data_IF_564033147194
#
_entry.id   IF_564033147194
#
_cell.length_a   1.000
_cell.length_b   1.000
_cell.length_c   1.000
_cell.angle_alpha   90.00
_cell.angle_beta   90.00
_cell.angle_gamma   90.00
#
_symmetry.space_group_name_H-M   'P 1'
#
loop_
_entity.id
_entity.type
_entity.pdbx_description
1 polymer ?
#
# COMPACT_ATOMS: atom_id res chain seq x y z
N UNK A 1 3.28 -31.43 -11.00
CA UNK A 1 3.64 -30.05 -11.84
C UNK A 1 4.32 -29.19 -10.49
N UNK A 2 5.50 -28.89 -10.63
CA UNK A 2 6.72 -28.49 -9.78
C UNK A 2 6.12 -26.60 -10.48
N UNK A 3 5.68 -26.15 -9.86
CA UNK A 3 5.90 -24.36 -10.12
C UNK A 3 6.95 -24.05 -9.93
N UNK A 4 7.92 -23.50 -11.28
CA UNK A 4 9.25 -23.40 -11.47
C UNK A 4 9.10 -21.62 -11.77
N UNK A 5 9.87 -20.49 -11.07
CA UNK A 5 9.65 -19.20 -11.90
C UNK A 5 10.31 -19.15 -13.29
N UNK A 6 9.58 -18.69 -13.79
CA UNK A 6 9.94 -18.11 -15.21
C UNK A 6 10.04 -16.74 -14.86
N UNK A 7 11.36 -16.29 -15.71
CA UNK A 7 11.75 -14.94 -15.74
C UNK A 7 11.15 -14.45 -16.76
N UNK A 8 10.78 -15.05 -17.41
CA UNK A 8 9.83 -14.58 -18.96
C UNK A 8 8.78 -14.31 -18.93
N UNK A 9 7.91 -14.20 -17.55
CA UNK A 9 6.51 -14.34 -17.72
C UNK A 9 5.82 -12.73 -17.53
N UNK A 10 5.36 -12.39 -18.86
CA UNK A 10 4.42 -11.15 -18.43
C UNK A 10 3.50 -11.13 -17.60
N UNK A 11 2.97 -10.45 -16.77
CA UNK A 11 1.87 -9.92 -15.74
C UNK A 11 1.81 -8.47 -16.22
N UNK A 12 -0.15 -8.41 -16.30
CA UNK A 12 -0.30 -7.36 -17.00
C UNK A 12 -1.68 -7.37 -16.08
N UNK A 13 -1.59 -5.84 -15.54
CA UNK A 13 -2.27 -5.53 -14.04
C UNK A 13 -2.86 -3.93 -14.46
N UNK A 14 -3.56 -3.73 -13.86
CA UNK A 14 -4.61 -2.20 -13.99
C UNK A 14 -3.73 -1.19 -13.04
N UNK A 15 -3.37 -0.66 -13.08
CA UNK A 15 -2.27 0.21 -12.03
C UNK A 15 -3.44 1.64 -12.03
N UNK A 16 -3.64 2.26 -10.49
CA UNK A 16 -4.31 3.23 -10.80
C UNK A 16 -3.65 4.57 -11.12
N UNK A 17 -4.34 4.77 -11.54
CA UNK A 17 -3.89 6.26 -12.41
C UNK A 17 -4.11 7.85 -11.28
N UNK A 18 -5.43 7.61 -10.59
CA UNK A 18 -5.41 8.92 -9.83
C UNK A 18 -4.87 9.04 -8.13
N UNK A 19 -4.74 9.40 -7.39
CA UNK A 19 -4.04 9.83 -6.09
C UNK A 19 -4.97 8.77 -4.99
N UNK A 20 -6.34 9.65 -5.19
CA UNK A 20 -6.92 8.33 -4.04
C UNK A 20 -7.10 6.89 -4.51
N UNK A 21 -7.08 6.75 -5.38
CA UNK A 21 -7.56 5.06 -6.07
C UNK A 21 -6.03 4.47 -5.27
N UNK A 22 -4.91 5.28 -5.99
CA UNK A 22 -3.26 4.70 -5.18
C UNK A 22 -3.57 4.59 -3.90
N UNK A 23 -3.56 5.71 -2.72
CA UNK A 23 -3.56 5.82 -1.60
C UNK A 23 -4.20 4.08 -0.98
N UNK A 24 -6.23 4.27 -1.30
CA UNK A 24 -6.32 3.55 -0.99
C UNK A 24 -6.18 2.09 -1.49
N UNK A 25 -5.48 1.46 -2.36
CA UNK A 25 -4.61 0.51 -2.49
C UNK A 25 -3.13 0.40 -1.98
N UNK A 26 -2.19 1.07 -1.66
CA UNK A 26 -1.64 1.52 -1.19
C UNK A 26 -1.43 0.77 0.31
N UNK A 27 -2.89 1.32 1.03
CA UNK A 27 -2.95 1.10 2.40
C UNK A 27 -2.96 -0.36 2.94
N UNK A 28 -3.03 -0.90 2.06
CA UNK A 28 -3.47 -2.74 2.20
C UNK A 28 -2.14 -3.44 2.00
N UNK A 29 -1.16 -2.80 0.65
CA UNK A 29 -0.26 -3.37 0.41
C UNK A 29 1.13 -3.19 1.31
N UNK A 30 1.33 -2.01 1.99
CA UNK A 30 1.94 -1.38 2.89
C UNK A 30 2.19 -2.49 4.47
N UNK A 31 1.07 -2.83 5.05
CA UNK A 31 1.03 -3.50 6.01
C UNK A 31 1.13 -5.06 5.80
N UNK A 32 0.92 -5.35 4.39
CA UNK A 32 0.87 -6.45 4.15
C UNK A 32 2.21 -7.17 3.85
N UNK A 33 3.22 -6.21 3.33
CA UNK A 33 4.42 -6.13 3.00
C UNK A 33 5.12 -6.41 4.65
N UNK A 34 4.63 -5.02 5.46
CA UNK A 34 5.54 -5.78 6.68
C UNK A 34 5.37 -6.93 7.23
N UNK A 35 4.29 -7.34 7.48
CA UNK A 35 3.54 -8.56 8.23
C UNK A 35 4.15 -9.95 7.55
N UNK A 36 4.38 -9.81 5.95
CA UNK A 36 5.13 -11.14 5.35
C UNK A 36 6.47 -11.00 5.82
N UNK A 37 7.01 -9.95 5.93
CA UNK A 37 8.75 -9.83 5.82
C UNK A 37 9.24 -9.60 7.47
N UNK A 38 8.11 -9.60 8.49
CA UNK A 38 7.72 -9.90 9.79
C UNK A 38 7.70 -11.61 10.04
N UNK A 39 6.95 -12.21 9.66
CA UNK A 39 6.52 -13.59 9.18
C UNK A 39 7.97 -14.50 9.11
N UNK A 40 8.20 -14.20 8.07
CA UNK A 40 9.67 -14.63 7.50
C UNK A 40 11.15 -14.25 8.79
N UNK A 41 10.81 -12.95 8.91
CA UNK A 41 12.03 -12.98 10.20
C UNK A 41 11.94 -13.79 11.76
N UNK A 42 10.25 -13.75 11.78
CA UNK A 42 9.92 -14.80 12.98
C UNK A 42 10.78 -16.42 12.94
N UNK A 43 10.38 -16.82 11.73
CA UNK A 43 10.04 -18.38 11.45
C UNK A 43 11.30 -18.51 10.60
N UNK A 44 12.34 -17.65 10.91
CA UNK A 44 13.91 -17.59 9.49
C UNK A 44 14.79 -18.89 10.17
N UNK A 45 14.53 -19.72 11.20
CA UNK A 45 15.30 -20.35 11.54
C UNK A 45 14.88 -22.24 10.44
N UNK A 46 13.07 -22.04 10.55
CA UNK A 46 12.84 -23.24 9.93
C UNK A 46 13.12 -22.62 8.50
N UNK A 47 12.83 -21.91 7.90
CA UNK A 47 12.57 -21.46 6.97
C UNK A 47 13.90 -21.67 5.96
N UNK A 48 15.58 -21.50 6.88
CA UNK A 48 16.66 -21.83 6.59
C UNK A 48 17.21 -23.03 6.33
N UNK A 49 16.40 -23.57 7.01
CA UNK A 49 16.49 -25.62 7.71
C UNK A 49 16.05 -25.83 6.17
N UNK A 50 14.61 -25.79 6.31
CA UNK A 50 13.87 -26.19 4.97
C UNK A 50 14.59 -26.03 3.53
N UNK A 51 14.74 -24.84 3.36
CA UNK A 51 14.71 -24.25 2.02
C UNK A 51 16.28 -23.42 1.80
N UNK A 52 16.67 -24.54 0.98
CA UNK A 52 18.44 -24.06 0.68
C UNK A 52 18.09 -22.99 -0.15
N UNK A 53 17.57 -22.71 -1.08
CA UNK A 53 17.44 -21.04 -1.54
C UNK A 53 17.35 -19.93 -0.71
N UNK A 54 16.92 -20.04 0.41
CA UNK A 54 16.94 -19.38 1.64
C UNK A 54 18.39 -19.17 2.55
N UNK A 55 18.67 -18.16 2.22
CA UNK A 55 20.17 -18.28 3.24
C UNK A 55 20.12 -17.07 4.26
N UNK A 56 20.86 -17.42 5.50
CA UNK A 56 20.80 -16.42 6.10
C UNK A 56 21.29 -14.99 6.05
N UNK A 57 21.83 -14.60 4.64
CA UNK A 57 22.38 -13.43 4.46
C UNK A 57 21.46 -12.92 4.03
N UNK A 58 20.00 -13.92 2.93
CA UNK A 58 19.22 -13.33 2.58
C UNK A 58 18.16 -12.63 3.69
N UNK A 59 18.03 -13.74 5.11
CA UNK A 59 17.46 -13.16 5.76
C UNK A 59 18.00 -11.74 6.99
N UNK A 60 19.14 -11.42 7.20
CA UNK A 60 20.12 -10.51 7.39
C UNK A 60 19.24 -9.39 6.63
N UNK A 61 19.90 -9.09 4.83
CA UNK A 61 19.20 -8.58 3.65
C UNK A 61 17.55 -7.72 4.37
N UNK A 62 16.55 -8.82 4.73
CA UNK A 62 14.91 -8.61 4.64
C UNK A 62 14.89 -7.86 6.55
N UNK A 63 15.95 -8.88 7.22
CA UNK A 63 15.63 -7.36 8.53
C UNK A 63 16.30 -5.83 8.68
N UNK A 64 17.18 -6.02 7.76
CA UNK A 64 17.90 -4.55 7.20
C UNK A 64 16.71 -4.08 6.63
N UNK A 65 16.29 -4.29 6.02
CA UNK A 65 14.76 -3.63 4.77
C UNK A 65 13.23 -3.45 5.76
N UNK A 66 13.30 -4.53 6.89
CA UNK A 66 12.04 -4.04 7.70
C UNK A 66 12.78 -3.03 9.05
N UNK A 67 13.74 -2.60 9.56
CA UNK A 67 14.29 -1.78 10.25
C UNK A 67 14.16 -0.87 9.38
N UNK A 68 14.86 -0.81 8.13
CA UNK A 68 14.84 0.64 7.16
C UNK A 68 13.70 0.90 7.13
N UNK A 69 12.68 0.00 7.08
CA UNK A 69 11.18 0.64 6.53
C UNK A 69 10.35 1.39 7.56
N UNK A 70 10.24 0.96 8.65
CA UNK A 70 10.30 1.10 9.91
C UNK A 70 10.87 3.03 10.38
N UNK A 71 11.74 2.80 10.38
CA UNK A 71 12.87 4.49 10.51
C UNK A 71 12.13 5.45 8.94
N UNK A 72 11.93 5.23 8.06
CA UNK A 72 11.85 5.85 6.70
C UNK A 72 11.18 6.92 7.11
N UNK A 73 9.67 6.99 7.79
CA UNK A 73 8.73 8.24 7.89
C UNK A 73 9.40 9.74 8.36
N UNK A 74 10.72 8.89 9.73
CA UNK A 74 11.39 10.03 10.69
C UNK A 74 12.39 10.19 9.69
N UNK A 75 13.34 9.19 8.63
CA UNK A 75 14.53 10.19 7.99
C UNK A 75 13.73 10.51 7.08
N UNK A 76 13.06 10.56 6.50
CA UNK A 76 12.06 11.59 5.50
C UNK A 76 11.72 12.71 5.98
N UNK A 77 11.15 12.95 7.55
CA UNK A 77 11.29 14.05 8.09
C UNK A 77 12.04 14.85 7.99
N UNK A 78 13.52 13.97 8.62
CA UNK A 78 14.44 14.67 8.50
C UNK A 78 14.74 15.27 7.58
N UNK A 79 14.53 14.94 6.74
CA UNK A 79 15.16 15.11 5.10
C UNK A 79 14.35 16.47 4.50
N UNK A 80 13.09 16.63 4.80
CA UNK A 80 12.41 17.83 4.91
C UNK A 80 12.89 18.91 5.69
N UNK A 81 13.45 18.84 6.31
CA UNK A 81 13.55 19.78 7.51
C UNK A 81 15.03 20.57 7.01
N UNK A 82 15.95 19.44 6.79
CA UNK A 82 17.50 19.78 6.41
C UNK A 82 17.38 20.31 4.77
N UNK A 83 16.04 20.25 4.38
CA UNK A 83 15.79 20.63 2.77
C UNK A 83 15.85 22.31 3.14
N UNK A 84 14.76 22.46 4.21
CA UNK A 84 14.71 24.01 4.45
C UNK A 84 15.58 24.65 5.28
N UNK A 85 16.57 23.65 6.17
CA UNK A 85 17.58 24.68 6.58
C UNK A 85 18.57 24.81 5.87
N UNK A 86 19.14 23.82 4.35
CA UNK A 86 20.19 24.08 3.54
C UNK A 86 19.49 25.45 3.08
N UNK A 87 17.94 25.45 2.42
CA UNK A 87 17.39 26.87 2.02
C UNK A 87 17.28 28.10 2.64
N UNK A 88 17.53 28.11 4.13
CA UNK A 88 16.74 29.00 4.67
C UNK A 88 17.62 28.98 6.19
N UNK A 89 19.00 29.16 5.52
CA UNK A 89 19.91 29.54 6.59
C UNK A 89 19.57 30.27 7.67
N UNK A 90 19.13 31.29 7.64
CA UNK A 90 18.56 32.62 8.56
C UNK A 90 17.84 32.13 9.65
N UNK A 91 16.70 30.96 9.20
CA UNK A 91 15.80 30.60 10.54
C UNK A 91 16.65 29.35 11.73
N UNK A 92 16.39 30.23 12.59
CA UNK A 92 16.44 29.16 13.98
C UNK A 92 15.85 27.18 13.43
N UNK A 93 17.01 26.60 13.74
CA UNK A 93 16.57 24.81 13.25
C UNK A 93 15.51 24.88 14.08
N UNK A 94 14.77 24.96 15.77
CA UNK A 94 14.33 24.84 16.27
C UNK A 94 12.78 24.96 15.23
N UNK A 95 12.57 25.84 15.11
CA UNK A 95 11.52 27.18 14.24
C UNK A 95 11.10 26.13 13.22
N UNK A 96 11.54 25.48 12.16
CA UNK A 96 11.92 24.60 11.30
C UNK A 96 11.36 23.25 11.51
N UNK A 97 12.05 22.82 12.40
CA UNK A 97 11.72 21.45 13.01
C UNK A 97 10.05 21.48 13.53
N UNK A 98 9.89 22.94 14.18
CA UNK A 98 8.10 22.81 14.66
C UNK A 98 7.45 22.68 13.64
N UNK A 99 7.67 23.70 12.52
CA UNK A 99 7.09 23.97 11.35
C UNK A 99 6.83 22.82 10.83
N UNK A 100 7.53 22.01 10.81
CA UNK A 100 7.42 20.40 10.10
C UNK A 100 6.61 19.15 10.80
N UNK A 101 6.50 19.61 12.87
CA UNK A 101 6.13 18.29 13.46
C UNK A 101 4.39 18.52 13.32
N UNK A 102 4.08 20.24 13.33
CA UNK A 102 2.62 20.61 12.95
C UNK A 102 1.67 19.81 12.03
N UNK A 103 2.04 19.67 10.93
CA UNK A 103 1.59 19.39 9.83
C UNK A 103 1.56 17.68 9.91
N UNK A 104 2.46 17.30 10.11
CA UNK A 104 2.59 15.57 10.05
C UNK A 104 1.63 14.94 11.42
N UNK A 105 2.01 15.81 12.60
CA UNK A 105 0.83 15.48 13.90
C UNK A 105 -0.30 15.53 13.30
N UNK A 106 -0.70 16.47 12.83
CA UNK A 106 -2.47 16.87 12.28
C UNK A 106 -2.74 15.95 11.96
N UNK A 107 -1.74 15.42 10.51
CA UNK A 107 -2.21 14.65 9.68
C UNK A 107 -2.17 13.17 10.59
N UNK A 108 -1.41 12.86 11.33
CA UNK A 108 -1.17 11.25 12.29
C UNK A 108 -2.63 11.54 13.24
N UNK A 109 -2.88 12.14 13.81
CA UNK A 109 -4.31 12.67 14.29
C UNK A 109 -5.53 12.38 14.17
N UNK A 110 -5.65 12.73 12.34
CA UNK A 110 -6.69 12.59 11.51
C UNK A 110 -6.51 11.43 11.03
N UNK A 111 -5.70 10.45 11.01
CA UNK A 111 -5.51 9.00 10.75
C UNK A 111 -6.37 8.67 11.72
N UNK A 112 -6.48 9.18 12.65
CA UNK A 112 -7.16 7.86 13.75
C UNK A 112 -8.33 8.56 14.10
N UNK A 113 -8.80 9.31 13.82
CA UNK A 113 -10.38 10.02 14.19
C UNK A 113 -10.81 10.57 12.90
N UNK A 114 -10.48 10.57 12.20
CA UNK A 114 -11.20 11.50 10.97
C UNK A 114 -11.59 10.11 9.82
N UNK A 115 -12.47 10.56 9.34
CA UNK A 115 -13.12 9.39 7.79
C UNK A 115 -11.66 9.67 6.73
N UNK A 116 -11.77 8.34 5.51
CA UNK A 116 -10.33 7.99 5.00
C UNK A 116 -10.83 9.13 3.89
N UNK A 117 -11.66 9.55 3.76
CA UNK A 117 -11.68 10.63 2.43
C UNK A 117 -11.34 12.05 2.53
N UNK A 118 -11.69 12.38 4.03
CA UNK A 118 -10.84 13.38 4.92
C UNK A 118 -8.87 13.14 5.04
N UNK A 119 -9.03 12.24 5.37
CA UNK A 119 -7.59 12.22 5.33
C UNK A 119 -6.97 12.06 3.64
N UNK A 120 -7.50 11.60 2.56
CA UNK A 120 -7.01 11.46 1.48
C UNK A 120 -6.85 13.27 0.91
N UNK A 121 -8.17 14.06 1.25
CA UNK A 121 -7.49 15.31 1.00
C UNK A 121 -6.79 16.12 2.15
N UNK A 122 -6.21 15.48 2.49
CA UNK A 122 -5.11 16.36 3.99
C UNK A 122 -3.77 15.73 2.67
N UNK A 123 -4.10 14.45 2.95
CA UNK A 123 -2.44 13.88 2.26
C UNK A 123 -2.02 14.32 0.52
N UNK A 124 -3.53 15.00 -0.08
CA UNK A 124 -3.30 15.74 -1.05
C UNK A 124 -2.64 16.85 -0.91
N UNK A 125 -3.14 17.58 -0.32
CA UNK A 125 -2.77 19.13 0.14
C UNK A 125 -1.25 19.14 0.74
N UNK A 126 -0.92 18.10 1.51
CA UNK A 126 0.11 18.34 2.10
C UNK A 126 1.42 17.34 1.65
N UNK A 127 0.94 16.83 0.34
CA UNK A 127 1.99 16.21 -1.10
C UNK A 127 2.52 17.42 -1.67
N UNK A 128 1.13 18.08 -2.04
CA UNK A 128 1.61 19.23 -3.07
C UNK A 128 2.63 20.43 -2.13
N UNK A 129 2.49 20.40 -0.75
CA UNK A 129 3.29 21.83 -0.13
C UNK A 129 4.68 20.94 -0.43
N UNK A 130 5.11 19.63 0.24
CA UNK A 130 5.82 18.38 0.17
C UNK A 130 6.63 18.47 -0.71
N UNK A 131 6.12 18.23 -1.97
CA UNK A 131 6.53 18.10 -3.22
C UNK A 131 7.35 20.00 -3.25
N UNK A 132 6.62 21.03 -3.31
CA UNK A 132 7.57 22.62 -3.39
C UNK A 132 8.49 22.66 -2.61
N UNK A 133 8.50 21.93 -1.42
CA UNK A 133 9.30 22.05 -0.37
C UNK A 133 10.98 21.03 -1.20
N UNK A 134 10.69 19.86 -1.44
CA UNK A 134 11.70 18.96 -2.36
C UNK A 134 12.05 19.90 -3.40
N UNK A 135 11.55 20.61 -4.60
CA UNK A 135 11.88 21.17 -5.25
C UNK A 135 13.22 22.27 -4.71
N UNK A 136 12.59 22.88 -3.92
CA UNK A 136 14.01 23.80 -3.50
C UNK A 136 14.89 22.87 -2.78
N UNK A 137 14.61 22.35 -1.80
CA UNK A 137 16.01 21.19 -1.72
C UNK A 137 16.50 20.92 -2.98
N UNK A 138 15.79 20.29 -3.53
CA UNK A 138 16.66 20.19 -5.10
C UNK A 138 18.02 21.16 -5.31
N UNK A 139 17.25 22.45 -5.54
CA UNK A 139 18.21 23.13 -5.98
C UNK A 139 19.24 23.57 -5.16
N UNK A 140 19.05 23.41 -4.02
CA UNK A 140 19.83 23.74 -2.65
C UNK A 140 20.97 22.35 -2.26
N UNK A 141 20.91 21.57 -3.10
CA UNK A 141 21.68 20.30 -3.57
C UNK A 141 22.87 20.36 -4.79
N UNK A 142 22.00 20.76 -5.38
CA UNK A 142 22.73 21.48 -6.95
C UNK A 142 23.12 21.90 -6.76
N UNK A 143 23.55 23.49 -6.44
CA UNK A 143 24.44 24.61 -5.83
C UNK A 143 25.19 23.73 -4.83
N UNK A 144 25.25 22.75 -3.87
CA UNK A 144 26.53 22.12 -2.91
C UNK A 144 27.24 21.28 -4.16
N UNK A 145 26.21 20.88 -5.00
CA UNK A 145 27.33 20.38 -6.27
C UNK A 145 28.08 20.94 -7.30
N UNK A 146 27.74 21.87 -6.99
CA UNK A 146 28.55 22.92 -8.21
C UNK A 146 29.61 23.41 -7.16
N UNK A 147 29.34 23.80 -5.88
CA UNK A 147 30.22 24.53 -5.27
C UNK A 147 31.21 23.85 -4.63
N UNK A 148 31.01 22.54 -4.34
CA UNK A 148 31.79 21.89 -3.74
C UNK A 148 32.54 20.37 -4.14
N UNK A 149 31.18 20.04 -5.48
CA UNK A 149 31.88 19.19 -6.35
C UNK A 149 31.48 17.72 -5.66
N UNK A 150 32.80 17.31 -6.27
CA UNK A 150 32.84 15.64 -6.04
C UNK A 150 33.51 15.44 -4.19
N UNK A 151 33.61 16.69 -3.44
CA UNK A 151 33.94 16.69 -2.11
C UNK A 151 32.43 16.35 -1.19
N UNK A 152 31.46 16.50 -1.70
CA UNK A 152 30.10 16.51 -0.81
C UNK A 152 29.77 14.74 -1.36
N UNK A 153 29.69 14.43 0.00
CA UNK A 153 28.95 13.00 -0.26
C UNK A 153 28.01 12.88 -0.24
N UNK A 154 26.75 13.86 -0.28
CA UNK A 154 25.85 14.09 -0.92
C UNK A 154 25.42 13.61 -2.42
N UNK A 155 26.70 14.57 -3.17
CA UNK A 155 26.83 15.23 -4.50
C UNK A 155 27.05 13.41 -5.10
N UNK A 156 28.75 12.86 -4.53
CA UNK A 156 28.89 11.47 -4.51
C UNK A 156 27.74 10.52 -4.67
N UNK A 157 27.14 10.57 -3.74
CA UNK A 157 25.71 9.61 -3.52
C UNK A 157 24.61 9.94 -4.42
N UNK A 158 24.14 11.13 -5.25
CA UNK A 158 22.96 11.48 -5.99
C UNK A 158 23.54 10.92 -7.28
N UNK A 159 25.25 11.10 -7.84
CA UNK A 159 25.52 10.58 -9.36
C UNK A 159 26.09 9.31 -8.88
N UNK A 160 25.90 8.52 -7.99
CA UNK A 160 25.67 7.14 -7.53
C UNK A 160 24.36 6.47 -8.17
N UNK A 161 23.22 6.85 -7.44
CA UNK A 161 21.69 7.00 -7.63
C UNK A 161 21.38 7.24 -8.74
N UNK A 162 21.24 7.90 -9.51
CA UNK A 162 21.40 8.46 -10.91
C UNK A 162 22.18 7.54 -11.83
N UNK A 163 23.15 7.38 -11.51
CA UNK A 163 23.69 6.06 -12.05
C UNK A 163 23.28 4.84 -12.14
N UNK A 164 22.52 4.61 -11.25
CA UNK A 164 21.86 2.79 -11.04
C UNK A 164 20.40 3.05 -11.60
N UNK A 165 20.07 4.68 -12.05
CA UNK A 165 18.54 4.66 -12.36
C UNK A 165 19.03 4.30 -14.01
N UNK A 166 19.77 5.19 -14.60
CA UNK A 166 20.32 5.13 -15.93
C UNK A 166 20.71 3.95 -16.48
N UNK A 167 21.67 3.25 -16.09
CA UNK A 167 22.36 1.79 -16.19
C UNK A 167 20.45 1.11 -16.27
N UNK A 168 20.07 1.13 -15.17
CA UNK A 168 18.99 0.14 -15.20
C UNK A 168 17.92 0.19 -16.47
N UNK A 169 17.78 1.55 -16.73
CA UNK A 169 16.66 1.73 -18.02
C UNK A 169 17.32 1.11 -19.19
N UNK A 170 18.43 1.49 -19.21
CA UNK A 170 20.09 1.37 -20.67
C UNK A 170 19.31 -0.31 -20.53
N UNK A 171 19.35 -1.52 -19.71
CA UNK A 171 19.45 -2.68 -19.41
C UNK A 171 17.87 -3.08 -19.73
N UNK A 172 16.62 -2.47 -19.98
CA UNK A 172 15.49 -2.58 -20.16
C UNK A 172 14.94 -1.88 -20.98
N UNK A 173 15.45 -2.06 -22.54
CA UNK A 173 15.01 -0.78 -23.74
C UNK A 173 13.36 -0.90 -23.44
N UNK A 174 12.69 -2.01 -23.26
CA UNK A 174 10.96 -2.06 -24.00
C UNK A 174 10.14 -1.12 -22.39
N UNK A 175 11.12 -0.75 -21.61
CA UNK A 175 10.50 0.22 -20.28
C UNK A 175 11.41 1.15 -19.61
N UNK A 176 12.10 1.68 -21.00
CA UNK A 176 13.39 2.79 -21.19
C UNK A 176 12.63 4.42 -21.21
N UNK A 177 11.58 4.49 -21.47
CA UNK A 177 10.70 5.42 -21.25
C UNK A 177 10.06 5.94 -19.76
N UNK A 178 10.10 4.96 -18.83
CA UNK A 178 9.88 4.59 -17.11
C UNK A 178 11.10 5.68 -16.49
N UNK A 179 12.00 6.26 -17.33
CA UNK A 179 12.78 7.18 -16.60
C UNK A 179 12.12 8.54 -16.67
N UNK A 180 11.55 8.61 -18.12
CA UNK A 180 11.16 10.62 -18.06
C UNK A 180 10.60 10.90 -16.49
N UNK A 181 9.31 10.37 -16.18
CA UNK A 181 8.62 10.80 -15.06
C UNK A 181 9.53 10.86 -13.48
N UNK A 182 11.06 10.26 -13.73
CA UNK A 182 12.00 9.98 -12.52
C UNK A 182 11.84 10.84 -11.80
N UNK A 183 11.80 12.43 -12.30
CA UNK A 183 11.73 13.78 -11.09
C UNK A 183 10.11 13.66 -10.73
N UNK A 184 9.45 13.05 -11.25
CA UNK A 184 7.88 13.11 -10.41
C UNK A 184 8.06 12.54 -9.04
N UNK A 185 8.80 11.31 -9.73
CA UNK A 185 8.81 10.18 -8.52
C UNK A 185 9.66 10.70 -7.37
N UNK A 186 11.27 11.80 -7.29
CA UNK A 186 11.32 12.56 -6.55
C UNK A 186 11.04 13.62 -5.72
N UNK A 187 10.07 14.30 -6.51
CA UNK A 187 9.16 15.01 -6.12
C UNK A 187 8.42 14.88 -4.95
N UNK A 188 7.02 13.23 -5.14
CA UNK A 188 6.77 12.98 -4.46
C UNK A 188 7.59 11.96 -3.07
N UNK A 189 8.43 11.87 -3.21
CA UNK A 189 9.18 11.25 -1.92
C UNK A 189 8.46 11.11 -0.50
N UNK A 190 7.99 12.38 -0.03
CA UNK A 190 7.29 13.11 1.09
C UNK A 190 5.73 12.76 1.22
N UNK A 191 5.35 12.27 0.10
CA UNK A 191 4.00 11.26 -0.35
C UNK A 191 4.25 10.00 -0.20
N UNK A 192 4.92 9.71 -0.55
CA UNK A 192 4.85 8.11 -1.26
C UNK A 192 5.71 6.96 0.09
N UNK A 193 6.75 7.69 0.66
CA UNK A 193 7.27 7.40 1.74
C UNK A 193 7.36 7.35 3.38
N UNK A 194 6.72 8.68 3.54
CA UNK A 194 6.33 9.19 4.90
C UNK A 194 4.87 9.15 4.65
N UNK A 195 3.82 9.94 3.89
CA UNK A 195 2.60 10.49 4.64
C UNK A 195 1.73 8.97 4.34
N UNK A 196 2.09 8.40 3.24
CA UNK A 196 1.39 6.55 2.50
C UNK A 196 1.40 6.01 3.55
N UNK A 197 2.38 6.11 4.13
CA UNK A 197 3.40 4.94 5.44
C UNK A 197 2.21 5.00 6.47
N UNK A 198 2.34 6.41 7.09
CA UNK A 198 1.11 6.54 8.04
C UNK A 198 -0.08 6.79 7.90
N UNK A 199 -0.36 6.38 6.59
CA UNK A 199 -1.65 6.79 6.17
C UNK A 199 -2.07 5.27 6.28
N UNK A 200 -1.27 4.25 5.98
CA UNK A 200 -1.22 2.98 5.84
C UNK A 200 -1.75 2.71 7.46
N UNK A 201 -0.73 2.57 8.15
CA UNK A 201 -0.98 2.04 9.77
C UNK A 201 -1.70 3.15 9.88
N UNK A 202 -2.24 4.35 10.11
CA UNK A 202 -3.02 4.58 10.96
C UNK A 202 -4.36 3.82 10.31
N UNK A 203 -4.45 2.95 8.83
CA UNK A 203 -6.07 3.02 8.53
C UNK A 203 -6.29 1.13 8.49
N UNK A 204 -4.90 0.76 9.31
CA UNK A 204 -4.61 -1.07 9.55
C UNK A 204 -6.16 -1.72 9.57
N UNK A 205 -7.15 -1.00 10.44
CA UNK A 205 -8.06 -1.35 11.06
C UNK A 205 -8.97 -2.16 9.85
N UNK A 206 -9.00 -1.01 8.55
CA UNK A 206 -10.07 -1.10 7.88
C UNK A 206 -9.70 -2.24 6.36
N UNK A 207 -10.35 -3.26 6.76
CA UNK A 207 -10.34 -4.30 5.49
C UNK A 207 -11.60 -4.48 4.26
N UNK A 208 -11.89 -3.43 4.63
CA UNK A 208 -12.77 -3.40 3.46
C UNK A 208 -12.56 -3.43 1.98
N UNK A 209 -12.80 -4.51 1.00
CA UNK A 209 -12.13 -4.77 -0.39
C UNK A 209 -13.17 -4.37 -1.31
N UNK A 210 -12.76 -2.87 -1.72
CA UNK A 210 -13.90 -2.69 -3.33
C UNK A 210 -15.67 -2.16 -3.47
N UNK A 211 -15.90 -2.06 -4.04
CA UNK A 211 -17.35 -1.80 -3.77
C UNK A 211 -18.16 -3.14 -3.67
N UNK A 212 -17.70 -4.33 -3.81
CA UNK A 212 -18.35 -5.59 -3.23
C UNK A 212 -18.82 -5.90 -2.15
N UNK A 213 -18.03 -5.28 -0.79
CA UNK A 213 -18.78 -5.58 0.58
C UNK A 213 -19.36 -4.11 1.15
N UNK A 214 -19.01 -3.17 0.30
CA UNK A 214 -19.96 -1.97 1.06
C UNK A 214 -21.60 -2.38 1.30
N UNK A 215 -22.50 -2.76 0.03
CA UNK A 215 -23.39 -3.07 -0.43
C UNK A 215 -24.07 -4.33 0.62
N UNK A 216 -23.32 -5.00 1.15
CA UNK A 216 -23.66 -6.25 2.00
C UNK A 216 -23.63 -5.47 3.44
N UNK A 217 -22.65 -4.38 3.54
CA UNK A 217 -22.44 -4.00 4.93
C UNK A 217 -23.12 -2.55 5.17
N UNK A 218 -24.37 -1.57 4.18
CA UNK A 218 -24.73 -1.24 4.23
C UNK A 218 -25.97 -1.72 4.73
N UNK A 219 -26.71 -2.56 3.83
CA UNK A 219 -27.74 -3.46 4.40
C UNK A 219 -27.66 -4.23 6.02
N UNK A 220 -26.48 -5.07 6.22
CA UNK A 220 -26.60 -5.24 7.67
C UNK A 220 -26.56 -4.02 8.47
N UNK A 221 -25.78 -3.41 8.36
CA UNK A 221 -25.96 -2.09 9.45
C UNK A 221 -27.70 -1.38 9.39
N UNK A 222 -28.28 -0.88 8.35
CA UNK A 222 -29.81 -1.09 8.48
C UNK A 222 -30.45 -2.14 8.64
N UNK A 223 -29.91 -3.47 8.61
CA UNK A 223 -30.98 -4.30 9.69
C UNK A 223 -30.40 -4.42 10.81
N UNK A 224 -29.29 -3.76 11.48
CA UNK A 224 -29.09 -3.51 12.84
C UNK A 224 -29.87 -2.05 13.22
N UNK A 225 -29.85 -1.07 13.16
CA UNK A 225 -30.43 0.04 13.26
C UNK A 225 -31.72 -0.22 13.49
N UNK A 226 -32.89 -1.07 12.58
CA UNK A 226 -33.92 -1.07 12.60
C UNK A 226 -34.11 -2.04 13.90
N UNK A 227 -33.46 -2.88 14.21
CA UNK A 227 -33.38 -4.13 15.62
C UNK A 227 -33.18 -3.01 17.25
N UNK A 228 -31.92 -2.01 16.83
CA UNK A 228 -31.71 -1.42 17.95
C UNK A 228 -32.81 -0.21 18.16
N UNK A 229 -33.85 0.25 16.98
CA UNK A 229 -34.69 1.33 16.99
C UNK A 229 -36.43 0.55 17.84
N UNK A 230 -36.28 -0.76 17.73
CA UNK A 230 -37.29 -1.92 18.24
C UNK A 230 -37.22 -1.56 19.91
N UNK A 231 -35.93 -1.98 20.15
CA UNK A 231 -35.48 -2.31 21.53
C UNK A 231 -35.59 -0.98 22.45
N UNK A 232 -35.69 0.07 22.04
CA UNK A 232 -36.12 1.39 22.43
C UNK A 232 -37.96 1.44 23.10
N UNK A 233 -38.28 0.99 23.92
CA UNK A 233 -39.88 1.39 24.36
C UNK A 233 -39.71 2.43 24.79
N UNK A 234 -40.78 3.51 23.69
CA UNK A 234 -40.86 4.50 24.20
C UNK A 234 -42.36 4.34 24.56
N UNK A 235 -42.57 4.30 25.96
CA UNK A 235 -43.34 4.78 26.67
C UNK A 235 -43.85 6.50 26.56
N UNK A 236 -44.34 7.12 25.49
CA UNK A 236 -44.96 8.65 26.13
C UNK A 236 -45.67 8.63 27.08
N UNK A 237 -45.41 9.59 27.76
CA UNK A 237 -45.86 10.43 28.94
C UNK A 237 -47.78 10.64 29.10
N UNK A 238 -48.11 9.96 27.89
CA UNK A 238 -49.78 10.26 27.71
C UNK A 238 -50.58 9.17 28.09
N UNK A 239 -49.95 7.85 28.18
CA UNK A 239 -50.87 6.78 28.36
C UNK A 239 -50.59 5.98 29.36
N UNK A 240 -50.50 6.94 30.71
CA UNK A 240 -50.49 6.20 32.16
C UNK A 240 -51.69 5.39 32.61
N UNK A 241 -52.89 5.59 32.34
CA UNK A 241 -54.09 5.75 32.69
C UNK A 241 -55.32 5.30 31.62
N UNK A 242 -54.69 4.27 31.35
CA UNK A 242 -55.82 3.37 30.31
C UNK A 242 -55.51 1.84 29.76
N UNK A 243 -54.74 1.05 30.43
CA UNK A 243 -54.53 0.10 30.95
C UNK A 243 -54.49 -0.66 32.43
N UNK A 244 -55.96 -0.56 33.24
CA UNK A 244 -56.80 -1.35 34.20
C UNK A 244 -57.46 -2.17 33.67
N UNK A 245 -58.27 -2.25 32.39
CA UNK A 245 -59.19 -2.86 32.52
C UNK A 245 -59.99 -3.07 31.24
N UNK A 246 -58.97 -3.63 30.57
CA UNK A 246 -59.45 -3.94 28.79
C UNK A 246 -58.66 -5.69 28.48
N UNK A 247 -59.56 -6.38 28.16
CA UNK A 247 -58.73 -7.74 28.30
C UNK A 247 -58.87 -8.07 26.40
N UNK A 248 -57.30 -8.22 25.69
CA UNK A 248 -57.33 -8.35 24.24
C UNK A 248 -56.17 -9.01 24.34
N UNK A 249 -56.41 -10.39 23.71
CA UNK A 249 -55.39 -11.45 22.93
C UNK A 249 -54.00 -11.03 22.97
N UNK A 250 -53.58 -12.21 23.21
CA UNK A 250 -52.36 -13.13 23.51
C UNK A 250 -52.08 -12.80 21.77
N UNK A 251 -51.05 -11.46 21.64
CA UNK A 251 -50.06 -11.60 20.24
C UNK A 251 -49.23 -12.31 20.95
N UNK A 252 -49.30 -13.86 20.39
CA UNK A 252 -47.84 -14.67 20.58
C UNK A 252 -47.28 -14.60 19.53
N UNK A 253 -45.85 -15.03 19.39
CA UNK A 253 -44.55 -15.08 19.35
C UNK A 253 -44.93 -15.36 17.81
N UNK A 254 -45.41 -16.14 17.36
CA UNK A 254 -45.91 -16.96 16.10
C UNK A 254 -46.65 -15.88 15.04
N UNK A 255 -47.22 -14.48 15.19
CA UNK A 255 -47.06 -13.34 14.53
C UNK A 255 -46.69 -12.59 13.94
N UNK A 256 -45.42 -12.25 15.09
CA UNK A 256 -44.32 -11.81 14.34
C UNK A 256 -43.37 -12.36 13.87
N UNK A 257 -43.45 -13.50 13.75
CA UNK A 257 -42.65 -14.45 12.62
C UNK A 257 -43.22 -14.45 11.79
N UNK A 258 -44.64 -14.62 11.58
CA UNK A 258 -45.22 -14.17 10.42
C UNK A 258 -45.15 -12.91 9.38
N UNK A 259 -45.05 -12.30 10.12
CA UNK A 259 -44.46 -10.41 9.79
C UNK A 259 -43.43 -10.35 9.00
N UNK A 260 -42.22 -11.16 9.99
CA UNK A 260 -40.71 -11.41 9.44
C UNK A 260 -41.00 -12.15 8.11
N UNK A 261 -41.31 -13.75 8.16
CA UNK A 261 -41.70 -14.34 7.02
C UNK A 261 -41.96 -14.05 5.79
N UNK A 262 -43.14 -13.09 5.98
CA UNK A 262 -43.85 -12.37 4.91
C UNK A 262 -42.88 -11.16 4.26
N UNK A 263 -42.49 -10.58 4.99
CA UNK A 263 -41.54 -9.26 4.66
C UNK A 263 -40.09 -10.11 3.99
N UNK A 264 -39.73 -11.21 4.42
CA UNK A 264 -38.80 -11.30 3.80
C UNK A 264 -38.93 -12.10 2.63
N UNK A 265 -40.56 -12.67 2.18
CA UNK A 265 -40.32 -13.24 1.16
C UNK A 265 -41.20 -12.13 -0.20
N UNK A 266 -41.41 -11.38 0.34
CA UNK A 266 -41.92 -9.73 -0.34
C UNK A 266 -40.21 -9.53 -0.87
N UNK A 267 -39.24 -9.46 0.04
CA UNK A 267 -38.40 -8.91 -0.19
C UNK A 267 -36.72 -9.96 -1.12
N UNK A 268 -37.37 -11.20 -1.48
CA UNK A 268 -36.81 -11.98 -2.20
C UNK A 268 -37.47 -12.20 -3.09
N UNK A 269 -38.49 -11.99 -3.37
CA UNK A 269 -39.01 -11.59 -4.98
C UNK A 269 -38.92 -10.61 -5.47
N UNK A 270 -38.58 -9.52 -5.06
CA UNK A 270 -37.63 -7.77 -5.43
C UNK A 270 -36.34 -8.14 -5.91
N UNK A 271 -35.50 -9.03 -5.21
CA UNK A 271 -33.73 -9.71 -5.72
C UNK A 271 -34.05 -11.06 -6.75
N UNK A 272 -34.91 -11.58 -6.82
CA UNK A 272 -35.14 -12.31 -7.58
C UNK A 272 -35.66 -11.94 -9.11
N UNK A 273 -36.84 -10.56 -9.24
CA UNK A 273 -37.60 -10.05 -9.99
C UNK A 273 -36.46 -9.21 -10.74
N UNK A 274 -34.82 -9.02 -10.36
CA UNK A 274 -34.03 -8.05 -10.89
C UNK A 274 -33.28 -8.91 -11.55
N UNK A 275 -33.39 -10.18 -11.30
CA UNK A 275 -32.13 -11.46 -12.49
C UNK A 275 -33.24 -12.17 -13.37
N UNK A 276 -34.57 -12.11 -13.84
CA UNK A 276 -34.94 -12.89 -14.01
C UNK A 276 -35.71 -12.11 -15.32
N UNK A 277 -36.13 -11.21 -15.37
CA UNK A 277 -36.48 -10.69 -16.70
C UNK A 277 -36.49 -9.14 -17.33
N UNK A 278 -35.62 -9.19 -18.74
CA UNK A 278 -35.23 -7.93 -19.29
C UNK A 278 -35.24 -8.52 -20.86
N UNK A 279 -36.83 -8.37 -21.17
CA UNK A 279 -37.49 -8.08 -22.76
C UNK A 279 -37.95 -6.97 -22.55
N UNK A 280 -37.85 -5.76 -23.23
CA UNK A 280 -38.11 -5.26 -24.11
C UNK A 280 -39.60 -4.50 -23.89
N UNK A 281 -39.53 -2.88 -22.92
CA UNK A 281 -40.11 -1.88 -23.93
C UNK A 281 -39.59 -0.49 -23.95
N UNK A 282 -39.40 0.13 -25.14
CA UNK A 282 -38.63 0.98 -25.76
C UNK A 282 -39.25 2.39 -25.34
N UNK A 283 -38.40 3.08 -24.34
CA UNK A 283 -38.46 4.47 -24.70
C UNK A 283 -36.80 4.89 -24.36
N UNK A 284 -36.47 5.96 -25.39
CA UNK A 284 -35.22 6.59 -25.64
C UNK A 284 -34.75 7.38 -24.48
N UNK A 285 -33.55 7.27 -23.60
CA UNK A 285 -32.82 8.35 -23.27
C UNK A 285 -31.21 8.18 -23.27
N UNK A 286 -30.56 8.97 -24.03
CA UNK A 286 -29.28 8.93 -24.47
C UNK A 286 -28.37 8.78 -23.44
N UNK A 287 -27.26 8.16 -23.13
CA UNK A 287 -26.27 7.87 -22.55
C UNK A 287 -25.23 8.58 -23.64
N UNK A 288 -24.13 8.87 -23.39
CA UNK A 288 -23.13 8.85 -24.17
C UNK A 288 -22.40 9.22 -22.99
N UNK A 289 -21.45 8.02 -22.52
CA UNK A 289 -19.88 7.65 -22.44
C UNK A 289 -19.49 6.48 -22.08
N UNK A 290 -19.72 5.41 -22.35
CA UNK A 290 -19.64 3.94 -21.96
C UNK A 290 -18.17 3.18 -21.97
N UNK A 291 -17.69 3.43 -20.21
CA UNK A 291 -16.37 2.57 -20.04
C UNK A 291 -16.40 1.12 -20.87
N UNK A 292 -15.81 0.71 -22.10
CA UNK A 292 -15.70 -0.36 -22.67
C UNK A 292 -15.26 -1.29 -21.29
N UNK A 293 -16.66 -2.01 -21.18
CA UNK A 293 -16.55 -3.69 -20.58
C UNK A 293 -15.51 -3.85 -22.44
N UNK A 294 -14.56 -4.54 -21.83
CA UNK A 294 -13.76 -5.09 -23.60
C UNK A 294 -14.62 -5.87 -23.32
N UNK A 295 -14.98 -6.67 -24.84
CA UNK A 295 -15.58 -8.03 -25.39
C UNK A 295 -14.70 -8.60 -25.50
N UNK A 296 -15.19 -9.43 -24.82
CA UNK A 296 -14.17 -11.02 -24.04
C UNK A 296 -13.70 -11.67 -25.42
N UNK A 297 -14.08 -11.45 -26.58
CA UNK A 297 -13.50 -11.86 -27.61
C UNK A 297 -11.96 -11.82 -28.40
N UNK A 298 -11.76 -10.62 -27.72
CA UNK A 298 -10.27 -10.05 -28.30
C UNK A 298 -8.70 -10.75 -27.52
N UNK A 299 -9.16 -11.30 -26.88
CA UNK A 299 -8.62 -12.38 -25.99
C UNK A 299 -8.56 -14.08 -26.42
N UNK A 300 -9.45 -14.45 -27.49
CA UNK A 300 -9.59 -16.06 -27.17
C UNK A 300 -7.78 -16.29 -28.11
N UNK A 301 -7.38 -15.14 -28.99
CA UNK A 301 -6.04 -15.59 -29.27
C UNK A 301 -4.72 -15.49 -28.89
N UNK A 302 -5.07 -15.79 -27.80
CA UNK A 302 -3.59 -16.61 -26.71
C UNK A 302 -4.45 -17.78 -26.47
N UNK A 303 -4.13 -18.62 -26.91
CA UNK A 303 -4.28 -20.18 -26.34
C UNK A 303 -4.81 -20.18 -25.22
N UNK A 304 -6.66 -20.74 -24.97
CA UNK A 304 -7.49 -21.07 -24.18
C UNK A 304 -6.89 -22.20 -23.63
N UNK A 305 -5.94 -21.97 -22.63
CA UNK A 305 -5.04 -23.51 -22.08
C UNK A 305 -6.77 -24.36 -21.45
N UNK A 306 -6.91 -25.43 -22.13
CA UNK A 306 -7.86 -26.60 -21.94
C UNK A 306 -7.25 -26.80 -20.32
N UNK A 307 -8.03 -26.41 -19.32
CA UNK A 307 -7.68 -26.88 -17.72
C UNK A 307 -8.38 -28.54 -18.00
N UNK A 308 -6.81 -29.23 -17.67
CA UNK A 308 -7.49 -30.48 -17.24
C UNK A 308 -8.96 -30.56 -16.81
N UNK A 309 -9.20 -31.89 -16.63
CA UNK A 309 -10.71 -32.34 -16.21
C UNK A 309 -10.38 -32.58 -14.76
N UNK A 310 -9.13 -32.85 -14.51
CA UNK A 310 -8.89 -32.88 -13.24
C UNK A 310 -8.67 -31.61 -12.50
N UNK A 311 -8.35 -30.72 -12.82
CA UNK A 311 -8.14 -29.40 -12.28
C UNK A 311 -9.48 -28.45 -12.28
N UNK A 312 -10.10 -28.73 -13.39
CA UNK A 312 -11.45 -28.62 -13.57
C UNK A 312 -12.45 -28.75 -12.07
N UNK A 313 -12.25 -29.84 -11.58
CA UNK A 313 -12.90 -30.63 -10.69
C UNK A 313 -12.56 -30.55 -9.48
N UNK A 314 -11.22 -29.85 -9.15
CA UNK A 314 -10.85 -29.32 -7.94
C UNK A 314 -10.97 -28.22 -7.66
N UNK A 315 -11.21 -27.51 -8.91
CA UNK A 315 -11.79 -26.10 -8.36
C UNK A 315 -13.18 -26.08 -8.16
N UNK A 316 -14.21 -26.59 -8.80
CA UNK A 316 -15.32 -26.77 -9.05
C UNK A 316 -15.66 -27.59 -7.25
N UNK A 317 -14.51 -28.39 -6.63
CA UNK A 317 -14.95 -28.92 -5.07
C UNK A 317 -14.24 -27.84 -4.19
N UNK A 318 -12.50 -26.74 -4.55
CA UNK A 318 -12.38 -25.76 -3.48
C UNK A 318 -13.13 -24.81 -3.76
N UNK A 319 -14.44 -24.77 -4.49
CA UNK A 319 -15.29 -23.29 -4.02
C UNK A 319 -16.52 -24.22 -3.65
N UNK A 320 -17.22 -25.11 -3.46
CA UNK A 320 -17.89 -25.88 -3.16
C UNK A 320 -17.58 -25.61 -1.42
N UNK A 321 -15.99 -26.10 -1.06
CA UNK A 321 -15.99 -26.30 0.35
C UNK A 321 -15.38 -24.83 1.23
N UNK A 322 -14.80 -24.23 0.15
CA UNK A 322 -14.03 -23.29 0.69
C UNK A 322 -14.82 -21.52 0.56
N UNK A 323 -15.44 -21.28 -1.05
CA UNK A 323 -15.67 -20.00 -1.47
C UNK A 323 -16.97 -19.82 -1.40
N UNK A 324 -18.28 -20.82 -1.08
CA UNK A 324 -19.64 -20.71 -1.06
C UNK A 324 -20.06 -19.58 -0.20
N UNK A 325 -20.61 -18.19 -0.66
CA UNK A 325 -21.15 -17.41 0.87
C UNK A 325 -21.88 -17.95 2.14
N UNK A 326 -21.41 -17.81 3.07
CA UNK A 326 -21.91 -17.55 4.45
C UNK A 326 -23.57 -17.44 4.96
N UNK A 327 -24.01 -17.12 3.83
CA UNK A 327 -25.49 -16.37 3.74
C UNK A 327 -26.72 -17.25 3.84
N UNK A 328 -26.76 -18.58 4.13
CA UNK A 328 -28.20 -19.13 3.93
C UNK A 328 -28.75 -18.84 5.78
N UNK A 329 -28.13 -19.44 6.41
CA UNK A 329 -28.45 -19.76 7.63
C UNK A 329 -28.78 -18.47 8.93
N UNK A 330 -29.68 -17.87 9.02
CA UNK A 330 -29.99 -17.08 10.20
C UNK A 330 -29.01 -17.23 11.20
N UNK A 331 -28.66 -18.33 12.05
CA UNK A 331 -28.12 -18.54 13.34
C UNK A 331 -26.52 -18.36 13.12
N UNK A 332 -25.86 -19.24 11.68
CA UNK A 332 -24.84 -19.05 11.37
C UNK A 332 -24.34 -17.32 11.39
N UNK A 333 -25.70 -16.71 10.78
CA UNK A 333 -25.36 -15.10 10.47
C UNK A 333 -24.81 -14.28 11.52
N UNK A 334 -25.78 -14.95 12.65
CA UNK A 334 -25.73 -14.13 14.10
C UNK A 334 -24.35 -14.47 14.26
N UNK A 335 -23.65 -15.79 14.91
CA UNK A 335 -22.18 -15.58 15.20
C UNK A 335 -21.00 -15.65 14.47
N UNK A 336 -21.87 -15.13 13.19
CA UNK A 336 -20.94 -14.44 12.16
C UNK A 336 -20.30 -12.54 12.21
N UNK A 337 -21.72 -12.15 12.63
CA UNK A 337 -21.40 -10.73 13.33
C UNK A 337 -21.57 -10.59 14.80
N UNK A 338 -21.12 -11.67 15.65
CA UNK A 338 -20.49 -11.29 16.54
C UNK A 338 -18.96 -11.74 16.77
N UNK A 339 -18.67 -12.60 15.95
CA UNK A 339 -17.07 -12.53 15.28
C UNK A 339 -16.69 -11.81 14.44
N UNK A 340 -17.26 -10.72 13.92
CA UNK A 340 -16.55 -9.87 13.07
C UNK A 340 -16.67 -8.51 13.81
N UNK A 341 -17.67 -8.04 14.89
CA UNK A 341 -17.28 -7.14 16.23
C UNK A 341 -15.79 -7.29 16.97
N UNK A 342 -15.95 -8.72 17.22
CA UNK A 342 -14.59 -8.88 18.08
C UNK A 342 -13.13 -8.70 17.39
N UNK A 343 -13.34 -9.05 15.91
CA UNK A 343 -12.23 -9.34 15.01
C UNK A 343 -12.38 -7.57 14.84
N UNK A 344 -12.89 -6.61 14.21
CA UNK A 344 -12.90 -5.21 14.29
C UNK A 344 -11.96 -5.04 15.70
N UNK A 345 -12.60 -4.84 16.37
CA UNK A 345 -12.09 -4.36 17.46
C UNK A 345 -10.93 -4.88 17.78
N UNK A 346 -10.60 -6.26 18.30
CA UNK A 346 -8.87 -6.63 17.70
C UNK A 346 -8.26 -5.93 16.84
N UNK A 347 -8.47 -5.37 15.59
CA UNK A 347 -7.46 -4.68 14.48
C UNK A 347 -7.66 -3.19 15.06
N UNK A 348 -8.65 -2.82 15.44
CA UNK A 348 -8.85 -1.92 15.86
C UNK A 348 -7.10 -1.32 17.32
N UNK A 349 -7.48 -2.15 18.06
CA UNK A 349 -6.36 -2.78 19.20
C UNK A 349 -4.83 -2.72 18.68
N UNK A 350 -4.73 -3.53 17.45
CA UNK A 350 -3.65 -3.40 16.75
C UNK A 350 -3.08 -2.73 16.12
N UNK A 351 -4.03 -1.69 15.33
CA UNK A 351 -3.80 -0.50 14.59
C UNK A 351 -3.12 0.38 15.60
N UNK A 352 -3.93 0.60 16.91
CA UNK A 352 -3.62 2.07 17.63
C UNK A 352 -2.67 1.58 18.36
N UNK A 353 -1.96 0.21 18.50
CA UNK A 353 -0.56 -0.38 19.15
C UNK A 353 0.83 -0.34 18.38
N UNK A 354 0.46 -1.03 16.93
CA UNK A 354 1.90 -0.48 16.06
C UNK A 354 1.47 0.76 15.48
N UNK A 355 0.90 1.78 15.44
CA UNK A 355 1.03 3.48 15.25
C UNK A 355 1.80 3.93 16.51
N UNK A 356 1.21 3.61 17.39
CA UNK A 356 1.92 3.81 18.56
C UNK A 356 3.52 3.64 18.82
N UNK A 357 3.55 2.31 18.44
CA UNK A 357 5.32 2.22 18.10
C UNK A 357 5.61 2.58 17.01
N UNK A 358 5.65 2.86 15.79
CA UNK A 358 5.95 3.67 15.26
C UNK A 358 6.30 4.62 15.59
N UNK A 359 5.35 5.60 15.78
CA UNK A 359 5.37 6.82 16.41
C UNK A 359 6.33 7.29 17.21
N UNK A 360 6.31 6.20 18.25
CA UNK A 360 7.73 6.60 19.37
C UNK A 360 8.91 6.27 19.25
N UNK A 361 8.88 5.30 18.04
CA UNK A 361 10.54 4.82 17.32
C UNK A 361 10.80 6.17 16.23
N UNK A 362 9.69 6.63 15.64
CA UNK A 362 10.26 7.69 14.32
C UNK A 362 10.20 8.72 15.40
N UNK A 363 9.69 9.43 16.50
CA UNK A 363 9.66 10.23 17.20
C UNK A 363 11.35 10.24 18.15
N UNK A 364 11.84 8.72 18.47
CA UNK A 364 12.60 8.87 18.85
C UNK A 364 14.18 9.07 18.11
N UNK A 365 13.85 8.54 16.81
CA UNK A 365 15.14 9.02 15.91
C UNK A 365 15.36 10.54 15.11
N UNK A 366 14.02 11.46 15.70
CA UNK A 366 14.17 12.81 15.17
C UNK A 366 14.49 13.04 16.00
N UNK A 367 14.43 13.23 17.65
CA UNK A 367 14.80 13.70 18.87
C UNK A 367 16.59 13.53 19.04
N UNK A 368 16.92 11.99 18.29
CA UNK A 368 17.84 11.67 18.72
C UNK A 368 19.17 12.60 17.40
N UNK A 369 18.41 12.57 16.20
CA UNK A 369 18.91 13.38 15.23
C UNK A 369 19.32 14.72 15.57
N UNK A 370 18.57 15.34 16.19
CA UNK A 370 18.13 16.70 16.65
C UNK A 370 19.09 16.85 17.51
N UNK A 371 19.37 16.06 18.45
CA UNK A 371 20.34 16.42 19.47
C UNK A 371 21.53 16.24 19.05
N UNK A 372 21.86 15.20 18.70
CA UNK A 372 23.17 15.33 17.97
C UNK A 372 23.81 16.34 16.93
N UNK A 373 22.86 16.65 15.89
CA UNK A 373 23.03 18.03 15.57
C UNK A 373 23.23 19.91 15.92
N UNK A 374 22.84 19.02 17.30
CA UNK A 374 22.88 20.95 18.12
C UNK A 374 24.19 19.99 19.10
N UNK A 375 24.30 19.08 19.75
CA UNK A 375 25.53 19.07 19.95
C UNK A 375 26.97 19.15 19.15
N UNK A 376 26.79 18.82 18.02
CA UNK A 376 27.81 19.48 17.44
C UNK A 376 27.80 20.91 17.00
N UNK A 377 27.16 21.58 16.51
CA UNK A 377 26.98 22.56 16.73
C UNK A 377 27.32 23.60 17.86
N UNK A 378 27.31 23.00 18.84
CA UNK A 378 28.00 23.64 20.45
C UNK A 378 29.36 23.17 20.66
N UNK A 379 29.25 21.76 19.89
CA UNK A 379 31.20 21.29 20.89
C UNK A 379 31.97 21.62 19.79
N UNK A 380 31.73 21.42 18.16
CA UNK A 380 32.32 21.30 17.41
C UNK A 380 33.23 19.98 17.52
N UNK A 381 32.72 18.76 17.86
CA UNK A 381 33.79 18.32 18.08
C UNK A 381 33.46 16.68 17.53
N UNK A 382 31.71 16.79 16.99
CA UNK A 382 31.22 15.58 16.59
C UNK A 382 31.37 15.93 15.13
N UNK A 383 31.64 16.54 14.27
CA UNK A 383 31.97 17.16 12.87
C UNK A 383 33.57 16.94 12.68
N UNK A 384 33.67 15.84 11.35
CA UNK A 384 35.04 15.42 10.91
C UNK A 384 34.99 16.51 9.89
N UNK A 385 36.13 17.49 10.46
CA UNK A 385 36.98 18.52 8.92
C UNK A 385 37.77 17.62 7.77
N UNK A 386 37.41 17.71 6.93
CA UNK A 386 38.20 16.88 5.95
C UNK A 386 38.48 18.23 4.61
N UNK A 387 40.10 18.65 4.61
CA UNK A 387 40.14 19.27 3.53
C UNK A 387 39.96 18.87 2.18
N UNK A 388 38.94 19.52 1.63
CA UNK A 388 39.22 19.72 0.38
C UNK A 388 39.40 20.77 -0.46
N UNK A 389 39.69 20.22 -1.57
CA UNK A 389 40.73 22.13 -2.29
C UNK A 389 41.05 22.91 -1.41
N UNK A 390 41.40 23.01 -0.17
CA UNK A 390 42.22 24.14 0.45
C UNK A 390 40.40 24.85 0.86
N UNK A 391 39.17 23.85 1.08
CA UNK A 391 38.24 24.73 2.13
C UNK A 391 38.40 23.29 2.42
N UNK A 392 38.12 24.12 4.00
CA UNK A 392 37.79 22.87 5.23
C UNK A 392 36.10 22.48 4.80
N UNK A 393 35.90 21.43 4.60
CA UNK A 393 34.41 20.79 4.62
C UNK A 393 34.26 19.85 5.73
N UNK A 394 33.01 20.30 6.63
CA UNK A 394 32.29 19.94 7.54
C UNK A 394 31.40 18.61 7.60
N UNK A 395 32.14 17.26 7.99
CA UNK A 395 30.94 16.06 7.53
C UNK A 395 30.51 16.10 8.66
N UNK A 396 28.91 15.46 9.06
CA UNK A 396 28.62 15.41 10.20
C UNK A 396 28.06 13.86 9.85
N UNK A 397 28.64 12.89 10.61
CA UNK A 397 29.19 11.16 11.08
C UNK A 397 27.53 10.48 10.72
N UNK A 398 25.96 11.31 11.35
CA UNK A 398 25.09 10.74 11.24
C UNK A 398 24.64 10.55 9.98
N UNK A 399 24.96 11.85 9.17
CA UNK A 399 24.75 11.99 7.45
C UNK A 399 24.96 10.55 6.83
N UNK A 400 26.44 10.69 7.40
CA UNK A 400 27.32 9.61 6.36
C UNK A 400 27.01 8.23 6.57
N UNK A 401 26.54 7.84 8.16
CA UNK A 401 26.21 6.66 8.13
C UNK A 401 24.61 6.32 7.61
N UNK A 402 23.88 6.89 7.64
CA UNK A 402 22.58 6.76 6.66
C UNK A 402 23.48 6.67 4.64
N UNK A 403 23.89 7.58 4.39
CA UNK A 403 24.21 7.04 2.95
C UNK A 403 24.67 5.84 2.99
N UNK A 404 26.22 5.29 3.58
CA UNK A 404 26.46 4.64 3.44
C UNK A 404 25.72 2.85 3.65
N UNK A 405 24.61 3.33 4.99
CA UNK A 405 23.93 1.66 4.78
C UNK A 405 22.83 2.23 3.58
N UNK A 406 22.68 2.99 3.16
CA UNK A 406 21.31 3.12 2.38
C UNK A 406 21.98 2.41 0.77
N UNK A 407 23.11 3.01 0.44
CA UNK A 407 23.94 3.30 -0.64
C UNK A 407 24.81 1.50 -1.11
N UNK A 408 24.86 1.31 0.29
CA UNK A 408 24.94 -0.54 0.28
C UNK A 408 23.82 -1.38 -0.02
N UNK A 409 22.95 -1.02 0.62
CA UNK A 409 21.65 -1.65 0.55
C UNK A 409 21.48 -1.57 -0.87
N UNK A 410 21.37 -0.48 -1.73
CA UNK A 410 20.87 -0.04 -2.99
C UNK A 410 22.06 -0.60 -3.93
N UNK A 411 23.48 -0.88 -3.57
CA UNK A 411 24.22 -1.44 -4.27
C UNK A 411 24.13 -2.78 -4.46
N UNK A 412 23.56 -3.59 -3.16
CA UNK A 412 23.07 -4.98 -3.18
C UNK A 412 21.78 -4.84 -4.33
N UNK A 413 21.15 -4.49 -3.96
CA UNK A 413 19.80 -4.23 -4.71
C UNK A 413 19.90 -4.26 -6.54
N UNK A 414 21.07 -3.14 -6.43
CA UNK A 414 21.69 -2.94 -7.91
C UNK A 414 22.41 -4.19 -8.48
N UNK A 415 23.12 -5.21 -7.95
CA UNK A 415 24.08 -6.29 -8.40
C UNK A 415 22.92 -7.56 -8.81
N UNK A 416 22.35 -7.64 -7.95
CA UNK A 416 21.02 -8.86 -7.78
C UNK A 416 20.23 -8.77 -9.03
N UNK A 417 19.83 -7.48 -9.46
CA UNK A 417 19.08 -6.87 -10.42
C UNK A 417 19.80 -7.05 -11.65
N UNK A 418 21.41 -6.73 -11.82
CA UNK A 418 21.95 -6.97 -13.51
C UNK A 418 22.22 -8.68 -13.13
N UNK A 419 22.54 -9.45 -12.17
CA UNK A 419 22.48 -11.03 -12.29
C UNK A 419 21.21 -11.51 -12.68
N UNK A 420 19.77 -11.06 -11.90
CA UNK A 420 18.57 -11.26 -12.46
C UNK A 420 18.44 -10.58 -14.18
N UNK A 421 18.61 -10.01 -14.25
CA UNK A 421 18.81 -9.48 -15.98
C UNK A 421 19.52 -10.33 -16.60
N UNK A 422 20.86 -10.18 -16.63
CA UNK A 422 21.81 -11.25 -17.13
C UNK A 422 20.95 -12.89 -17.44
N UNK A 423 20.55 -13.37 -16.15
CA UNK A 423 19.85 -14.59 -16.29
C UNK A 423 18.71 -14.25 -17.13
N UNK A 424 18.01 -13.74 -17.60
CA UNK A 424 17.17 -13.75 -18.38
C UNK A 424 16.85 -13.29 -19.88
N UNK A 425 18.65 -12.67 -20.21
CA UNK A 425 18.92 -12.50 -21.53
C UNK A 425 19.16 -14.22 -21.59
N UNK A 426 20.41 -14.87 -20.93
CA UNK A 426 20.22 -15.73 -21.23
C UNK A 426 19.36 -16.86 -22.01
N UNK A 427 18.08 -16.87 -21.04
CA UNK A 427 17.13 -17.48 -20.77
C UNK A 427 16.74 -17.45 -22.34
N UNK A 428 16.22 -16.21 -22.20
CA UNK A 428 15.86 -15.54 -23.92
C UNK A 428 16.65 -16.57 -25.11
N UNK A 429 17.86 -15.73 -24.78
CA UNK A 429 18.57 -16.10 -26.22
C UNK A 429 18.64 -17.88 -26.30
N UNK A 430 18.80 -18.22 -25.07
CA UNK A 430 18.62 -19.96 -25.52
C UNK A 430 16.97 -20.41 -25.91
N UNK A 431 15.40 -19.66 -25.98
CA UNK A 431 14.75 -20.06 -26.75
C UNK A 431 14.55 -19.37 -27.94
N UNK A 432 15.74 -18.46 -28.02
CA UNK A 432 14.95 -17.87 -29.55
C UNK A 432 15.78 -18.84 -30.98
N UNK A 433 14.60 -19.11 -31.69
CA UNK A 433 15.45 -19.77 -32.63
C UNK A 433 15.51 -18.76 -34.01
N UNK A 434 17.12 -19.29 -34.33
CA UNK A 434 17.76 -18.44 -35.32
C UNK A 434 16.93 -19.36 -36.36
N UNK A 435 16.60 -18.61 -37.05
CA UNK A 435 15.99 -19.22 -39.13
C UNK A 435 17.89 -19.58 -39.45
N UNK A 436 18.36 -20.53 -39.33
CA UNK A 436 19.91 -20.67 -40.47
C UNK A 436 18.94 -21.54 -41.64
N UNK A 437 18.60 -20.43 -42.81
CA UNK A 437 18.90 -20.45 -43.98
C UNK A 437 19.44 -22.05 -44.44
N UNK A 438 18.69 -23.04 -44.68
CA UNK A 438 19.80 -24.66 -45.01
C UNK A 438 19.65 -24.24 -46.08
N UNK A 439 21.49 -23.49 -46.83
CA UNK A 439 21.77 -23.61 -48.10
C UNK A 439 21.36 -24.93 -48.82
N UNK A 440 20.60 -25.20 -49.42
CA UNK A 440 20.45 -26.79 -50.50
C UNK A 440 21.29 -26.65 -51.29
N UNK A 441 22.39 -27.83 -50.98
CA UNK A 441 23.33 -28.45 -51.80
C UNK A 441 22.91 -28.53 -53.89
N UNK A 442 23.47 -27.33 -54.47
CA UNK A 442 22.67 -27.44 -55.62
C UNK A 442 23.30 -28.86 -56.38
N UNK A 443 22.08 -29.37 -56.56
CA UNK A 443 22.33 -30.55 -57.58
C UNK A 443 22.78 -30.06 -58.85
N UNK A 444 23.72 -30.36 -59.58
CA UNK A 444 24.12 -30.32 -60.66
C UNK A 444 23.26 -31.33 -61.45
N UNK A 445 22.23 -30.61 -62.43
CA UNK A 445 21.90 -31.26 -63.42
C UNK A 445 23.16 -31.03 -64.94
#
# INVERSE_FOLDING_TARGET
MKIEYTAESDAYTFVPEGFYKFYNQRRRWTPSTIANILDLLISWKEITEENNNISVLYICYHLCLFVSTLLTPGTIFMLIVGAIIVSFQWIHTLIILILNIIPVSVFMLMCVYASTQKQLKFAAILSCIYGIVMLIGLIGVVRDAVDIGFCSITTIFIIFETGVFIISAILHPKEFLCIIPGLIYFFAIPSMSMLMFLYAIGNLHDVSWGTRETKSESFIRKSQEEMEKEKGYFCSFGKFCTCMFCPTNNYTKSDFILSILNKWKYLKDDLDVNQGNAETETHREQDPEESSYVEVNDYADRGSVQTDEQENKWWIQTIKSHLKPFHKDPAKKRKYLQEKKIIEKKLIDMRNQVCLFVYMLNAFLITLIYTLTQVDVFTGSLSIFVDCRGNQIEIVPIAVLFIVVFGFLLLIQFICMIVHRFTTLVNIAAKTQIFVNKVTPKTND
#
